data_IF_763681159503
#
_entry.id   IF_763681159503
#
_cell.length_a   1.000
_cell.length_b   1.000
_cell.length_c   1.000
_cell.angle_alpha   90.00
_cell.angle_beta   90.00
_cell.angle_gamma   90.00
#
_symmetry.space_group_name_H-M   'P 1'
#
loop_
_entity.id
_entity.type
_entity.pdbx_description
1 polymer ?
#
# COMPACT_ATOMS: atom_id res chain seq x y z
N UNK A 1 -9.62 52.16 -1.80
CA UNK A 1 -9.41 51.19 -0.98
C UNK A 1 -9.95 50.23 -0.55
N UNK A 2 -11.68 50.39 -1.15
CA UNK A 2 -12.57 49.53 -0.57
C UNK A 2 -12.27 47.96 -1.30
N UNK A 3 -11.95 48.25 -2.93
CA UNK A 3 -11.29 46.78 -3.46
C UNK A 3 -10.29 46.25 -2.85
N UNK A 4 -9.41 46.92 -1.58
CA UNK A 4 -8.29 45.64 -1.47
C UNK A 4 -8.67 45.25 -0.07
N UNK A 5 -9.57 45.78 0.75
CA UNK A 5 -10.53 45.43 1.76
C UNK A 5 -11.43 44.24 1.59
N UNK A 6 -11.72 44.25 0.04
CA UNK A 6 -13.21 43.20 -0.52
C UNK A 6 -11.55 41.55 -0.47
N UNK A 7 -10.61 42.10 -1.29
CA UNK A 7 -9.47 41.22 -1.82
C UNK A 7 -9.02 40.13 -0.33
N UNK A 8 -8.60 40.98 0.41
CA UNK A 8 -8.16 40.39 1.73
C UNK A 8 -8.96 39.97 2.57
N UNK A 9 -10.21 40.11 2.57
CA UNK A 9 -11.23 39.03 3.19
C UNK A 9 -11.91 38.08 2.73
N UNK A 10 -11.37 38.23 0.72
CA UNK A 10 -12.05 36.94 0.51
C UNK A 10 -10.60 35.94 0.21
N UNK A 11 -9.15 36.09 0.59
CA UNK A 11 -8.17 35.30 0.99
C UNK A 11 -8.38 34.81 2.20
N UNK A 12 -8.24 35.87 2.47
CA UNK A 12 -8.53 35.35 4.11
C UNK A 12 -9.75 34.23 4.70
N UNK A 13 -11.07 33.90 3.81
CA UNK A 13 -11.94 32.93 4.16
C UNK A 13 -11.27 32.24 3.45
N UNK A 14 -10.66 32.00 2.24
CA UNK A 14 -10.65 31.27 1.18
C UNK A 14 -8.97 29.88 2.28
N UNK A 15 -8.15 30.91 2.41
CA UNK A 15 -7.24 29.96 3.32
C UNK A 15 -7.79 29.23 4.63
N UNK A 16 -8.57 30.28 5.42
CA UNK A 16 -9.37 29.71 6.40
C UNK A 16 -9.65 28.46 6.21
N UNK A 17 -10.90 28.43 5.44
CA UNK A 17 -11.75 27.16 4.91
C UNK A 17 -10.83 25.90 4.55
N UNK A 18 -9.66 26.23 3.84
CA UNK A 18 -8.78 25.16 3.44
C UNK A 18 -8.42 24.28 4.72
N UNK A 19 -7.82 25.43 5.26
CA UNK A 19 -6.96 25.10 6.89
C UNK A 19 -7.94 24.37 8.02
N UNK A 20 -9.41 24.74 7.74
CA UNK A 20 -10.40 24.54 8.37
C UNK A 20 -10.59 22.30 7.82
N UNK A 21 -10.58 22.58 6.79
CA UNK A 21 -10.61 20.95 6.04
C UNK A 21 -9.66 20.24 6.40
N UNK A 22 -8.40 21.01 6.30
CA UNK A 22 -7.15 19.67 6.81
C UNK A 22 -6.97 19.47 7.98
N UNK A 23 -7.82 19.82 9.06
CA UNK A 23 -7.81 19.96 10.62
C UNK A 23 -8.97 18.85 10.74
N UNK A 24 -10.02 19.22 9.84
CA UNK A 24 -11.24 18.37 10.56
C UNK A 24 -10.96 17.29 9.69
N UNK A 25 -10.64 17.10 8.70
CA UNK A 25 -9.79 15.79 7.65
C UNK A 25 -8.53 14.92 8.91
N UNK A 26 -7.80 15.18 9.82
CA UNK A 26 -6.93 14.71 10.30
C UNK A 26 -7.86 14.35 11.64
N UNK A 27 -8.75 15.18 12.23
CA UNK A 27 -9.82 14.66 13.28
C UNK A 27 -10.37 13.48 13.13
N UNK A 28 -10.85 13.09 11.47
CA UNK A 28 -11.58 12.20 11.35
C UNK A 28 -10.84 11.10 11.29
N UNK A 29 -9.63 10.74 10.49
CA UNK A 29 -8.73 10.30 10.40
C UNK A 29 -8.09 9.90 11.93
N UNK A 30 -8.10 10.78 12.89
CA UNK A 30 -7.79 9.97 14.10
C UNK A 30 -8.68 9.21 14.61
N UNK A 31 -9.82 9.76 14.64
CA UNK A 31 -10.88 8.57 15.08
C UNK A 31 -11.36 7.52 14.67
N UNK A 32 -11.21 7.06 13.17
CA UNK A 32 -10.92 5.82 12.33
C UNK A 32 -10.01 5.11 13.26
N UNK A 33 -8.47 5.93 13.40
CA UNK A 33 -7.68 4.84 13.69
C UNK A 33 -7.40 4.44 15.16
N UNK A 34 -8.78 4.85 16.62
CA UNK A 34 -8.73 4.49 17.56
C UNK A 34 -8.45 2.94 17.52
N UNK A 35 -8.61 2.20 16.73
CA UNK A 35 -8.56 0.94 16.84
C UNK A 35 -7.13 0.23 16.85
N UNK A 36 -6.22 1.63 16.77
CA UNK A 36 -4.21 1.05 16.76
C UNK A 36 -3.73 0.70 15.42
N UNK A 37 -4.51 1.16 14.40
CA UNK A 37 -3.96 0.66 12.88
C UNK A 37 -2.66 1.78 12.30
N UNK A 38 -1.36 1.23 11.73
CA UNK A 38 -0.50 2.52 11.40
C UNK A 38 -1.07 2.78 9.91
N UNK A 39 -1.33 3.95 10.41
CA UNK A 39 -1.61 5.13 8.91
C UNK A 39 -0.85 6.52 8.95
N UNK A 40 0.17 6.19 8.53
CA UNK A 40 1.40 7.46 8.67
C UNK A 40 1.10 8.35 7.81
N UNK A 41 0.36 9.02 7.83
CA UNK A 41 0.60 10.13 7.56
C UNK A 41 0.09 11.35 9.25
N UNK A 42 1.18 11.41 9.71
CA UNK A 42 1.96 11.63 11.17
C UNK A 42 -0.18 12.23 11.65
N UNK A 43 -0.91 11.72 12.03
CA UNK A 43 -2.21 11.80 12.36
C UNK A 43 -1.97 12.83 13.65
N UNK A 44 -1.86 13.98 13.66
CA UNK A 44 -1.99 14.84 14.86
C UNK A 44 -2.66 14.72 15.77
N UNK A 45 -2.34 14.38 16.96
CA UNK A 45 -3.01 13.52 18.66
C UNK A 45 -4.32 14.78 18.48
N UNK A 46 -5.31 13.77 18.59
CA UNK A 46 -6.68 14.27 18.75
C UNK A 46 -6.65 15.53 19.83
N UNK A 47 -6.01 15.23 20.52
CA UNK A 47 -5.69 16.15 21.85
C UNK A 47 -5.05 17.39 21.32
N UNK A 48 -4.40 17.61 20.36
CA UNK A 48 -3.75 18.63 20.14
C UNK A 48 -4.57 19.24 18.67
N UNK A 49 -5.19 18.47 17.64
CA UNK A 49 -5.77 19.13 16.50
C UNK A 49 -7.30 19.66 16.78
N UNK A 50 -7.99 18.76 17.70
CA UNK A 50 -9.49 19.30 17.87
C UNK A 50 -9.09 21.14 19.07
N UNK A 51 -8.59 21.02 19.73
CA UNK A 51 -8.40 22.65 20.29
C UNK A 51 -8.04 24.39 19.42
N UNK A 52 -7.25 23.29 17.95
CA UNK A 52 -6.90 23.92 17.46
C UNK A 52 -8.42 24.40 16.55
N UNK A 53 -9.09 23.22 15.88
CA UNK A 53 -10.25 23.34 15.24
C UNK A 53 -11.17 24.48 15.82
N UNK A 54 -11.32 24.34 16.86
CA UNK A 54 -12.11 25.46 17.45
C UNK A 54 -12.13 26.80 17.74
N UNK A 55 -10.12 27.08 17.68
CA UNK A 55 -9.67 28.56 17.74
C UNK A 55 -10.06 28.89 17.09
N UNK A 56 -9.87 28.26 15.72
CA UNK A 56 -9.82 28.84 14.43
C UNK A 56 -11.08 28.76 13.70
N UNK A 57 -12.49 27.86 14.15
CA UNK A 57 -14.04 28.49 13.75
C UNK A 57 -14.31 29.47 14.89
N UNK A 58 -13.54 30.18 16.45
CA UNK A 58 -13.82 31.11 16.99
C UNK A 58 -13.57 32.07 16.33
N UNK A 59 -12.46 32.14 15.35
CA UNK A 59 -11.75 33.09 14.79
C UNK A 59 -12.39 33.60 14.26
N UNK A 60 -12.35 32.80 13.18
CA UNK A 60 -13.33 33.12 11.62
C UNK A 60 -14.76 33.81 12.20
N UNK A 61 -15.29 32.93 13.05
CA UNK A 61 -16.68 33.46 13.49
C UNK A 61 -17.02 35.14 13.75
N UNK A 62 -15.52 35.47 14.67
CA UNK A 62 -15.26 36.82 15.19
C UNK A 62 -14.86 37.98 14.33
N UNK A 63 -14.29 37.43 13.36
CA UNK A 63 -14.07 38.45 12.07
C UNK A 63 -14.90 38.08 11.31
N UNK A 64 -15.84 38.09 10.93
CA UNK A 64 -17.36 37.67 10.40
C UNK A 64 -18.18 38.73 10.98
N UNK A 65 -18.11 38.82 12.03
CA UNK A 65 -18.98 39.38 13.08
C UNK A 65 -18.09 40.81 13.49
N UNK A 66 -16.86 41.08 13.05
CA UNK A 66 -16.27 42.33 13.12
C UNK A 66 -16.14 43.62 11.92
N UNK A 67 -16.29 42.43 10.75
CA UNK A 67 -16.45 42.89 9.38
C UNK A 67 -17.81 43.52 9.30
N UNK A 68 -18.77 42.41 9.52
CA UNK A 68 -20.14 42.98 9.50
C UNK A 68 -20.27 44.03 10.10
N UNK A 69 -19.58 44.38 11.76
CA UNK A 69 -20.05 45.65 12.35
C UNK A 69 -19.60 46.96 11.56
N UNK A 70 -18.53 46.93 10.87
CA UNK A 70 -17.54 47.84 10.38
C UNK A 70 -17.74 48.24 9.19
N UNK A 71 -18.50 46.73 8.28
CA UNK A 71 -19.27 47.43 6.86
C UNK A 71 -20.11 47.11 6.75
N UNK A 72 -20.88 48.42 6.82
CA UNK A 72 -22.53 48.37 6.40
C UNK A 72 -23.05 47.87 5.11
N UNK A 73 -21.69 47.23 4.51
CA UNK A 73 -22.45 47.25 2.77
C UNK A 73 -22.93 45.74 2.67
N UNK A 74 -24.00 45.54 2.53
CA UNK A 74 -24.78 44.17 2.72
C UNK A 74 -24.29 43.22 1.76
N UNK A 75 -23.53 43.87 0.08
CA UNK A 75 -23.31 43.10 -0.51
C UNK A 75 -21.45 42.18 -0.07
N UNK A 76 -20.85 42.63 0.58
CA UNK A 76 -19.82 41.96 1.33
C UNK A 76 -19.93 41.32 2.05
N UNK A 77 -20.84 41.54 2.51
CA UNK A 77 -21.80 40.50 3.90
C UNK A 77 -21.49 38.79 3.00
N UNK A 78 -22.69 38.93 2.38
CA UNK A 78 -23.18 38.10 1.22
C UNK A 78 -22.13 37.33 0.66
N UNK A 79 -21.39 37.76 0.09
CA UNK A 79 -20.68 37.00 -0.35
C UNK A 79 -18.98 36.13 0.54
N UNK A 80 -19.00 36.72 1.63
CA UNK A 80 -18.50 36.28 2.64
C UNK A 80 -19.20 34.86 2.97
N UNK A 81 -20.62 35.30 3.20
CA UNK A 81 -21.30 33.83 3.72
C UNK A 81 -20.93 33.22 2.68
N UNK A 82 -20.93 33.49 1.32
CA UNK A 82 -21.33 32.24 0.56
C UNK A 82 -20.03 31.46 0.01
N UNK A 83 -18.98 32.29 0.53
CA UNK A 83 -17.82 31.57 -0.23
C UNK A 83 -17.51 30.58 1.32
N UNK A 84 -17.76 30.90 2.75
CA UNK A 84 -17.41 30.05 3.96
C UNK A 84 -18.23 29.25 3.81
N UNK A 85 -19.74 29.35 3.52
CA UNK A 85 -20.87 28.25 3.83
C UNK A 85 -20.37 27.25 2.19
N UNK A 86 -19.91 27.42 0.72
CA UNK A 86 -19.46 26.50 -0.04
C UNK A 86 -17.85 25.63 0.77
N UNK A 87 -16.90 26.33 1.07
CA UNK A 87 -15.99 25.90 1.53
C UNK A 87 -16.34 24.78 2.82
N UNK A 88 -17.68 25.19 3.96
CA UNK A 88 -17.73 24.18 4.62
C UNK A 88 -18.34 22.82 3.93
N UNK A 89 -19.09 23.36 2.49
CA UNK A 89 -19.85 22.14 2.22
C UNK A 89 -18.85 21.01 1.30
N UNK A 90 -18.00 21.56 0.51
CA UNK A 90 -16.59 21.13 -0.14
C UNK A 90 -15.70 20.40 0.83
N UNK A 91 -15.56 20.91 2.13
CA UNK A 91 -15.01 20.19 3.20
C UNK A 91 -15.45 18.61 3.58
N UNK A 92 -16.78 19.57 3.55
CA UNK A 92 -17.65 17.67 4.22
C UNK A 92 -17.65 16.87 2.77
N UNK A 93 -18.02 17.10 1.40
CA UNK A 93 -18.19 16.54 0.19
C UNK A 93 -16.41 15.50 0.44
N UNK A 94 -15.49 16.11 0.42
CA UNK A 94 -14.12 15.85 0.45
C UNK A 94 -14.02 15.06 1.80
N UNK A 95 -14.72 15.15 2.92
CA UNK A 95 -13.82 14.41 4.35
C UNK A 95 -14.88 12.84 3.67
N UNK A 96 -15.94 12.80 2.96
CA UNK A 96 -16.87 11.65 2.78
C UNK A 96 -15.95 11.03 2.25
N UNK A 97 -15.85 11.21 0.92
CA UNK A 97 -14.84 10.49 -0.06
C UNK A 97 -13.19 10.48 0.46
N UNK A 98 -12.58 10.92 0.98
CA UNK A 98 -11.47 10.93 1.52
C UNK A 98 -11.44 9.24 2.28
N UNK A 99 -12.27 8.83 3.06
CA UNK A 99 -12.28 7.56 3.74
C UNK A 99 -11.71 6.58 2.42
N UNK A 100 -12.68 6.73 1.41
CA UNK A 100 -12.36 5.71 0.24
C UNK A 100 -11.29 6.14 -0.07
N UNK A 101 -10.79 7.13 -0.82
CA UNK A 101 -9.32 7.58 -1.57
C UNK A 101 -8.34 7.11 -0.18
N UNK A 102 -8.73 7.32 1.11
CA UNK A 102 -7.27 6.34 1.63
C UNK A 102 -7.62 5.07 1.92
N UNK A 103 -8.62 4.41 2.11
CA UNK A 103 -8.53 2.82 1.35
C UNK A 103 -8.02 2.34 0.33
N UNK A 104 -7.90 3.02 -0.62
CA UNK A 104 -7.54 2.77 -2.37
C UNK A 104 -6.04 3.25 -2.04
N UNK A 105 -5.85 4.60 -1.56
CA UNK A 105 -4.34 4.99 -1.02
C UNK A 105 -3.69 3.64 -0.14
N UNK A 106 -4.22 2.93 1.16
CA UNK A 106 -3.69 2.28 1.59
C UNK A 106 -3.24 0.69 1.39
N UNK A 107 -3.87 0.79 0.61
CA UNK A 107 -3.81 -1.12 -0.60
C UNK A 107 -3.13 -0.98 -1.34
N UNK A 108 -2.76 0.21 -2.32
CA UNK A 108 -1.00 0.66 -2.95
C UNK A 108 -0.10 0.99 -2.35
N UNK A 109 -0.34 1.65 -0.63
CA UNK A 109 0.89 1.84 -0.08
C UNK A 109 1.73 0.11 0.78
N UNK A 110 0.47 -0.34 1.50
CA UNK A 110 1.00 -1.79 1.71
C UNK A 110 1.34 -2.57 0.97
N UNK A 111 1.34 -2.63 -0.63
CA UNK A 111 1.89 -3.89 -1.20
C UNK A 111 3.19 -3.32 -1.19
N UNK A 112 3.44 -1.59 -1.16
CA UNK A 112 4.83 -1.48 -1.24
C UNK A 112 5.57 -1.31 0.14
N UNK A 113 5.19 -1.99 1.23
CA UNK A 113 6.05 -1.53 2.82
C UNK A 113 5.60 -3.07 3.10
N UNK A 114 5.60 -3.79 2.90
CA UNK A 114 5.69 -5.21 3.02
C UNK A 114 7.80 -5.16 3.60
N UNK A 115 8.18 -5.42 4.42
CA UNK A 115 9.06 -5.44 4.47
C UNK A 115 9.88 -6.70 3.35
N UNK A 116 10.96 -6.19 2.84
CA UNK A 116 11.95 -7.10 2.20
C UNK A 116 12.01 -8.53 3.45
N UNK A 117 12.00 -9.92 2.48
CA UNK A 117 11.94 -10.57 3.61
C UNK A 117 13.70 -10.81 4.02
N UNK A 118 13.89 -10.96 5.60
CA UNK A 118 15.03 -11.15 6.28
C UNK A 118 15.93 -12.25 5.34
N UNK A 119 17.15 -11.44 5.17
CA UNK A 119 18.50 -12.58 4.98
C UNK A 119 18.18 -13.98 5.62
N UNK A 120 17.92 -14.16 6.84
CA UNK A 120 17.86 -14.97 7.76
C UNK A 120 17.37 -16.27 6.89
N UNK A 121 15.61 -15.79 7.13
CA UNK A 121 14.37 -16.27 6.30
C UNK A 121 14.88 -16.64 5.04
N UNK A 122 15.65 -16.10 4.37
CA UNK A 122 15.79 -16.37 3.03
C UNK A 122 16.81 -17.51 2.72
N UNK A 123 17.50 -17.32 3.51
CA UNK A 123 18.78 -18.70 4.06
C UNK A 123 18.35 -20.11 4.15
N UNK A 124 17.08 -19.21 4.73
CA UNK A 124 16.37 -21.03 5.31
C UNK A 124 15.59 -21.11 4.28
N UNK A 125 14.70 -20.45 3.04
CA UNK A 125 13.87 -21.05 2.13
C UNK A 125 14.99 -21.74 1.43
N UNK A 126 16.29 -21.14 1.09
CA UNK A 126 17.23 -21.29 0.18
C UNK A 126 17.74 -22.61 0.21
N UNK A 127 18.12 -22.83 1.92
CA UNK A 127 18.93 -24.12 2.27
C UNK A 127 18.14 -25.02 2.36
N UNK A 128 16.22 -25.06 2.56
CA UNK A 128 15.38 -26.18 2.28
C UNK A 128 15.50 -26.47 1.24
N UNK A 129 15.22 -25.59 0.15
CA UNK A 129 15.40 -25.92 -1.29
C UNK A 129 16.49 -26.69 -1.73
N UNK A 130 17.28 -26.23 -1.52
CA UNK A 130 18.68 -26.71 -1.64
C UNK A 130 19.13 -28.75 -1.06
N UNK A 131 18.20 -28.40 -0.12
CA UNK A 131 18.07 -29.74 0.30
C UNK A 131 17.44 -30.80 -0.29
N UNK A 132 16.03 -30.29 -0.44
CA UNK A 132 14.86 -30.97 -1.55
C UNK A 132 15.59 -31.53 -2.80
N UNK A 133 16.48 -30.70 -3.64
CA UNK A 133 17.27 -31.11 -4.78
C UNK A 133 18.01 -32.38 -4.51
N UNK A 134 18.97 -32.33 -3.30
CA UNK A 134 19.93 -32.92 -2.95
C UNK A 134 19.30 -34.11 -2.46
N UNK A 135 18.10 -34.35 -2.16
CA UNK A 135 17.62 -35.77 -1.35
C UNK A 135 16.40 -36.11 -2.52
N UNK A 136 16.46 -35.65 -3.70
CA UNK A 136 15.39 -36.17 -4.73
C UNK A 136 15.96 -36.22 -6.28
N UNK A 137 17.51 -35.89 -6.13
CA UNK A 137 18.37 -36.23 -7.49
C UNK A 137 18.28 -35.15 -8.45
N UNK A 138 17.71 -33.67 -8.28
CA UNK A 138 16.94 -33.00 -9.33
C UNK A 138 18.28 -32.49 -9.53
N UNK A 139 18.08 -32.02 -10.82
CA UNK A 139 19.16 -31.61 -11.82
C UNK A 139 19.17 -30.14 -11.84
N UNK A 140 19.32 -29.62 -10.65
CA UNK A 140 18.96 -27.89 -10.43
C UNK A 140 20.17 -27.75 -9.50
N UNK A 141 20.71 -26.13 -10.06
CA UNK A 141 20.92 -25.25 -9.45
C UNK A 141 20.77 -24.36 -8.87
N UNK A 142 20.68 -23.52 -7.39
CA UNK A 142 20.25 -22.37 -6.84
C UNK A 142 20.77 -21.56 -7.58
N UNK A 143 20.17 -20.47 -8.40
CA UNK A 143 21.32 -19.17 -8.34
C UNK A 143 20.89 -17.99 -7.28
N UNK A 144 22.32 -18.29 -6.76
CA UNK A 144 21.90 -17.28 -5.45
C UNK A 144 22.08 -15.41 -5.61
N UNK A 145 22.41 -15.37 -6.64
CA UNK A 145 23.03 -14.04 -7.15
C UNK A 145 21.64 -13.00 -7.67
N UNK A 146 21.02 -13.50 -8.61
CA UNK A 146 19.73 -13.96 -9.41
C UNK A 146 18.81 -13.49 -8.81
N UNK A 147 18.66 -14.66 -7.53
CA UNK A 147 17.84 -14.62 -6.67
C UNK A 147 17.30 -13.70 -5.61
N UNK A 148 18.77 -13.36 -5.04
CA UNK A 148 19.18 -12.09 -4.19
C UNK A 148 18.37 -11.08 -4.66
N UNK A 149 19.01 -10.48 -6.09
CA UNK A 149 18.39 -9.29 -6.96
C UNK A 149 16.98 -9.30 -7.14
N UNK A 150 16.27 -10.06 -7.36
CA UNK A 150 15.04 -10.26 -7.89
C UNK A 150 13.95 -10.80 -6.47
N UNK A 151 14.68 -11.03 -4.95
CA UNK A 151 13.78 -11.21 -4.20
C UNK A 151 13.73 -9.19 -3.60
N UNK A 152 15.01 -8.48 -3.63
CA UNK A 152 15.21 -6.82 -3.55
C UNK A 152 14.03 -6.33 -4.45
N UNK A 153 13.88 -6.63 -5.72
CA UNK A 153 12.85 -6.26 -6.23
C UNK A 153 11.53 -6.33 -6.33
N UNK A 154 11.01 -7.89 -5.72
CA UNK A 154 9.81 -7.82 -5.81
C UNK A 154 9.27 -7.55 -4.42
N UNK A 155 10.09 -7.08 -3.43
CA UNK A 155 9.85 -6.79 -1.84
C UNK A 155 9.37 -7.36 -1.35
N UNK A 156 7.57 -8.21 -1.68
CA UNK A 156 6.92 -9.09 -1.27
C UNK A 156 7.04 -10.30 -0.37
N UNK A 157 7.88 -11.13 -0.97
CA UNK A 157 7.91 -12.54 -1.60
C UNK A 157 9.44 -12.97 -2.03
N UNK A 158 9.61 -14.38 -1.44
CA UNK A 158 11.07 -14.73 -1.76
C UNK A 158 11.53 -15.17 -3.21
N UNK A 159 12.47 -14.55 -3.49
CA UNK A 159 12.35 -15.64 -5.17
C UNK A 159 13.43 -16.55 -4.80
N UNK A 160 13.53 -17.41 -5.45
CA UNK A 160 14.31 -18.56 -5.67
C UNK A 160 14.33 -18.92 -7.38
N UNK A 161 15.76 -19.08 -7.87
CA UNK A 161 16.02 -19.16 -9.26
C UNK A 161 16.50 -20.47 -9.19
N UNK A 162 16.30 -21.37 -9.78
CA UNK A 162 16.37 -23.08 -9.68
C UNK A 162 16.79 -22.96 -11.59
N UNK A 163 18.02 -23.16 -11.81
CA UNK A 163 18.52 -23.64 -12.95
C UNK A 163 18.62 -24.87 -13.60
N UNK A 164 18.96 -25.55 -14.41
CA UNK A 164 18.81 -26.53 -14.76
C UNK A 164 20.51 -26.90 -15.04
N UNK A 165 21.14 -28.00 -14.69
CA UNK A 165 22.45 -28.37 -15.09
C UNK A 165 22.68 -28.61 -16.55
N UNK A 166 21.75 -29.24 -16.80
CA UNK A 166 21.54 -30.60 -17.93
C UNK A 166 21.63 -29.91 -19.39
N UNK A 167 22.66 -29.61 -20.51
CA UNK A 167 22.28 -28.99 -21.52
C UNK A 167 21.19 -29.72 -22.67
N UNK A 168 20.92 -28.53 -23.11
CA UNK A 168 19.49 -29.06 -24.09
C UNK A 168 17.87 -30.32 -23.59
N UNK A 169 18.21 -29.32 -22.11
CA UNK A 169 16.91 -30.89 -21.61
C UNK A 169 15.88 -29.83 -20.66
N UNK A 170 14.38 -29.98 -21.50
CA UNK A 170 13.29 -28.93 -21.18
C UNK A 170 13.47 -29.81 -19.68
N UNK A 171 12.12 -28.37 -18.80
CA UNK A 171 11.81 -28.36 -17.83
C UNK A 171 10.94 -29.85 -17.65
N UNK A 172 10.85 -31.06 -16.71
CA UNK A 172 9.79 -32.04 -16.79
C UNK A 172 9.00 -31.67 -16.03
N UNK A 173 7.72 -31.89 -15.65
CA UNK A 173 6.19 -31.65 -15.42
C UNK A 173 6.78 -32.15 -13.99
N UNK A 174 7.48 -33.70 -14.08
CA UNK A 174 7.58 -34.34 -12.52
C UNK A 174 8.78 -33.65 -11.40
N UNK A 175 9.32 -32.82 -12.04
CA UNK A 175 10.45 -32.17 -11.52
C UNK A 175 9.94 -31.03 -10.44
N UNK A 176 9.08 -30.40 -11.20
CA UNK A 176 8.06 -29.43 -10.78
C UNK A 176 7.22 -30.09 -9.85
N UNK A 177 6.47 -30.82 -9.84
CA UNK A 177 5.66 -31.69 -8.93
C UNK A 177 6.76 -32.59 -7.69
N UNK A 178 8.08 -32.99 -7.84
CA UNK A 178 8.44 -33.44 -6.70
C UNK A 178 8.72 -32.12 -5.55
N UNK A 179 9.34 -31.30 -6.59
CA UNK A 179 9.41 -29.95 -5.21
C UNK A 179 8.21 -29.00 -4.46
N UNK A 180 7.27 -29.35 -5.45
CA UNK A 180 5.68 -28.78 -4.41
C UNK A 180 5.22 -30.01 -3.87
N UNK A 181 5.78 -31.15 -3.95
CA UNK A 181 5.29 -32.78 -2.80
C UNK A 181 5.96 -31.64 -1.72
N UNK A 182 7.60 -31.64 -2.07
CA UNK A 182 8.03 -31.29 -0.73
C UNK A 182 8.59 -29.80 -0.14
N UNK A 183 7.31 -28.78 -0.60
CA UNK A 183 7.09 -27.41 -0.12
C UNK A 183 6.82 -27.48 1.27
N UNK A 184 5.97 -28.51 1.88
CA UNK A 184 5.50 -28.66 3.20
C UNK A 184 6.61 -28.66 4.34
N UNK A 185 7.93 -28.99 3.76
CA UNK A 185 8.94 -29.05 4.88
C UNK A 185 9.73 -27.22 4.99
N UNK A 186 9.61 -26.55 3.96
CA UNK A 186 10.04 -25.12 3.93
C UNK A 186 9.09 -24.30 4.89
N UNK A 187 9.46 -23.09 5.27
CA UNK A 187 8.75 -21.65 6.22
C UNK A 187 7.67 -21.60 5.43
N UNK A 188 6.54 -21.29 6.19
CA UNK A 188 5.31 -20.41 5.40
C UNK A 188 5.47 -19.10 5.42
N UNK A 189 5.82 -19.28 3.67
CA UNK A 189 6.39 -17.47 3.96
C UNK A 189 5.90 -17.40 2.46
N UNK A 190 5.77 -16.65 1.74
CA UNK A 190 4.86 -16.35 0.62
C UNK A 190 6.54 -16.47 -0.66
N UNK A 191 6.84 -17.52 -1.88
CA UNK A 191 7.72 -17.95 -2.27
C UNK A 191 7.37 -17.86 -3.92
N UNK A 192 8.55 -17.51 -4.40
CA UNK A 192 8.31 -17.38 -6.02
C UNK A 192 9.50 -18.79 -6.76
N UNK A 193 9.60 -19.38 -7.08
CA UNK A 193 10.39 -20.51 -7.66
C UNK A 193 10.14 -20.48 -9.32
N UNK A 194 11.43 -19.56 -9.48
CA UNK A 194 11.62 -20.06 -10.86
C UNK A 194 12.51 -20.94 -11.47
N UNK A 195 11.78 -22.29 -11.88
CA UNK A 195 12.83 -23.00 -12.55
C UNK A 195 13.30 -22.59 -14.40
N UNK A 196 14.42 -22.19 -14.40
CA UNK A 196 14.93 -22.05 -16.18
C UNK A 196 15.77 -23.59 -16.51
N UNK A 197 15.54 -24.10 -18.11
CA UNK A 197 16.50 -24.43 -18.50
C UNK A 197 17.64 -24.15 -18.98
N UNK A 198 18.89 -24.77 -18.72
CA UNK A 198 20.70 -24.07 -18.74
C UNK A 198 20.36 -23.04 -19.37
N UNK A 199 19.96 -22.75 -20.74
CA UNK A 199 19.90 -21.63 -21.63
C UNK A 199 18.83 -20.68 -21.70
N UNK A 200 18.28 -20.78 -20.11
CA UNK A 200 16.91 -19.35 -19.90
C UNK A 200 16.21 -19.61 -21.08
N UNK A 201 16.06 -20.11 -21.91
CA UNK A 201 14.89 -20.02 -23.19
C UNK A 201 13.56 -20.57 -22.44
N UNK A 202 13.26 -21.73 -21.40
CA UNK A 202 12.37 -21.99 -20.99
C UNK A 202 12.20 -21.67 -19.43
N UNK A 203 10.87 -21.55 -19.43
CA UNK A 203 10.62 -20.95 -17.91
C UNK A 203 9.07 -21.21 -17.06
N UNK A 204 9.71 -22.16 -16.58
CA UNK A 204 8.48 -22.29 -15.45
C UNK A 204 8.18 -21.52 -14.34
N UNK A 205 7.65 -20.91 -13.38
CA UNK A 205 7.07 -20.03 -12.84
C UNK A 205 6.16 -20.36 -11.54
N UNK A 206 6.63 -20.76 -10.45
CA UNK A 206 5.27 -21.24 -9.51
C UNK A 206 5.11 -20.00 -8.07
N UNK A 207 4.12 -19.68 -7.66
CA UNK A 207 3.98 -19.05 -6.96
C UNK A 207 3.30 -19.35 -5.94
N UNK A 208 3.87 -19.44 -4.74
CA UNK A 208 3.45 -20.17 -3.33
C UNK A 208 2.68 -19.08 -2.34
N UNK A 209 1.39 -18.84 -1.95
CA UNK A 209 1.13 -18.13 -0.38
C UNK A 209 1.19 -18.19 0.35
N UNK A 210 1.43 -17.66 1.24
CA UNK A 210 1.42 -18.11 3.28
C UNK A 210 -0.13 -19.22 3.60
N UNK A 211 -0.40 -18.99 2.47
CA UNK A 211 -1.76 -20.00 3.18
C UNK A 211 -1.33 -21.49 2.33
N UNK A 212 0.01 -21.25 1.47
CA UNK A 212 0.41 -22.89 0.65
C UNK A 212 -0.68 -22.99 -0.66
N UNK A 213 -1.26 -22.09 -1.35
CA UNK A 213 -2.16 -22.01 -2.12
C UNK A 213 -1.02 -21.75 -3.74
N UNK A 214 -1.16 -22.31 -4.72
CA UNK A 214 -0.12 -22.54 -5.51
C UNK A 214 -0.63 -22.51 -6.95
N UNK A 215 0.25 -21.36 -7.25
CA UNK A 215 -0.41 -20.89 -9.01
C UNK A 215 0.96 -21.32 -9.69
N UNK A 216 1.05 -21.76 -11.04
CA UNK A 216 1.74 -21.82 -12.02
C UNK A 216 1.55 -20.95 -13.21
N UNK A 217 2.41 -20.97 -13.79
CA UNK A 217 2.54 -20.59 -15.28
C UNK A 217 3.92 -20.92 -16.11
N UNK A 218 3.82 -21.55 -16.98
CA UNK A 218 2.65 -22.13 -17.66
C UNK A 218 1.76 -23.61 -16.62
N UNK A 219 0.23 -22.93 -16.90
CA UNK A 219 -0.57 -23.86 -15.79
C UNK A 219 -0.59 -25.23 -15.72
N UNK A 220 -0.30 -26.08 -16.88
CA UNK A 220 0.33 -27.86 -16.88
C UNK A 220 0.98 -28.10 -15.91
N UNK A 221 1.68 -27.51 -15.51
CA UNK A 221 2.98 -27.92 -14.90
C UNK A 221 2.32 -28.33 -13.33
N UNK A 222 1.26 -27.71 -12.52
CA UNK A 222 0.75 -27.88 -11.73
C UNK A 222 -0.54 -28.07 -11.38
N UNK A 223 -1.10 -28.35 -12.67
CA UNK A 223 -2.64 -28.88 -12.87
C UNK A 223 -3.30 -29.81 -11.61
N UNK A 224 -2.45 -30.38 -10.79
CA UNK A 224 -2.98 -31.30 -9.96
C UNK A 224 -2.83 -30.32 -8.47
N UNK A 225 -2.42 -29.42 -8.23
CA UNK A 225 -2.48 -28.33 -7.61
C UNK A 225 -3.44 -27.84 -7.60
N UNK A 226 -3.58 -27.24 -8.99
CA UNK A 226 -4.56 -26.20 -9.21
C UNK A 226 -5.55 -26.30 -8.70
N UNK A 227 -6.57 -27.47 -8.22
CA UNK A 227 -8.19 -28.05 -8.07
C UNK A 227 -7.87 -27.79 -6.73
N UNK A 228 -7.87 -26.92 -5.88
CA UNK A 228 -8.31 -26.58 -4.14
C UNK A 228 -8.74 -25.07 -4.64
N UNK A 229 -9.21 -24.90 -5.48
CA UNK A 229 -10.82 -23.79 -5.31
C UNK A 229 -11.70 -24.31 -6.68
N UNK A 230 -13.01 -25.15 -5.57
CA UNK A 230 -14.05 -25.62 -6.24
C UNK A 230 -14.83 -25.38 -4.45
#
# INVERSE_FOLDING_TARGET
>A
MKGILYFTYVISNLVSGALAFFLLFNVLVALENSGGGPIALIPAPLDRTLPFLIILILGITLLTIRTFKRTQNKRLLKAGLVALTSSFVLSLIFSIYSADIMRDLKSLMTLSYQNPPSYQSQELVRGGLRQIIEDNELPYVIDFQDSEDQTLDEVVRHVVILVKEVENSNIAISEVETVLESVSVLPKEEMKLLFFNLDKEERVTVMISKDRDISCSPSDYCFRYSNVLR
#
